data_IF_809085017386
#
_entry.id   IF_809085017386
#
_cell.length_a   1.000
_cell.length_b   1.000
_cell.length_c   1.000
_cell.angle_alpha   90.00
_cell.angle_beta   90.00
_cell.angle_gamma   90.00
#
_symmetry.space_group_name_H-M   'P 1'
#
loop_
_entity.id
_entity.type
_entity.pdbx_description
1 polymer ?
#
# COMPACT_ATOMS: atom_id res chain seq x y z
N UNK A 1 -2.42 36.24 -9.00
CA UNK A 1 -1.00 36.43 -9.30
C UNK A 1 -0.10 34.87 -9.56
N UNK A 2 -0.08 34.02 -9.06
CA UNK A 2 0.54 32.58 -9.87
C UNK A 2 -0.14 32.51 -11.29
N UNK A 3 -1.60 32.61 -11.34
CA UNK A 3 -2.56 32.11 -12.14
C UNK A 3 -2.28 33.21 -13.76
N UNK A 4 -1.75 34.03 -13.02
CA UNK A 4 -1.81 35.86 -14.34
C UNK A 4 -0.02 35.67 -14.70
N UNK A 5 0.60 34.97 -13.66
CA UNK A 5 2.39 34.99 -14.35
C UNK A 5 2.71 33.93 -15.12
N UNK A 6 2.34 32.95 -14.19
CA UNK A 6 2.87 31.43 -14.88
C UNK A 6 2.41 31.08 -16.64
N UNK A 7 3.62 31.12 -17.16
CA UNK A 7 3.75 31.00 -18.90
C UNK A 7 4.57 29.86 -19.27
N UNK A 8 4.10 29.40 -20.03
CA UNK A 8 4.99 28.19 -20.97
C UNK A 8 4.63 28.25 -22.49
N UNK A 9 6.49 27.90 -22.80
CA UNK A 9 5.87 27.76 -24.33
C UNK A 9 4.90 26.36 -25.07
N UNK A 10 3.91 27.10 -26.15
CA UNK A 10 3.76 25.85 -26.53
C UNK A 10 3.54 26.16 -28.12
N UNK A 11 4.26 24.97 -28.80
CA UNK A 11 4.11 24.72 -30.15
C UNK A 11 3.15 24.75 -31.19
N UNK A 12 2.86 25.68 -32.09
CA UNK A 12 1.80 25.48 -32.70
C UNK A 12 2.54 25.34 -34.13
N UNK A 13 1.13 25.07 -35.28
CA UNK A 13 1.59 25.19 -36.48
C UNK A 13 0.26 25.71 -37.31
N UNK A 14 1.13 26.87 -38.07
CA UNK A 14 0.14 27.97 -38.69
C UNK A 14 1.23 27.81 -39.75
N UNK A 15 -0.03 27.42 -41.42
CA UNK A 15 0.15 27.61 -42.25
C UNK A 15 1.24 26.79 -42.55
N UNK A 16 1.16 25.51 -42.26
CA UNK A 16 2.58 25.15 -42.16
C UNK A 16 4.00 25.23 -41.94
N UNK A 17 4.33 26.15 -40.99
CA UNK A 17 5.31 26.53 -40.13
C UNK A 17 5.08 26.48 -38.65
N UNK A 18 5.94 25.89 -38.22
CA UNK A 18 6.16 25.21 -36.58
C UNK A 18 6.07 27.02 -35.94
N UNK A 19 5.67 27.36 -35.14
CA UNK A 19 5.70 28.63 -34.09
C UNK A 19 5.74 28.11 -33.05
N UNK A 20 6.25 29.36 -32.24
CA UNK A 20 6.50 28.90 -30.68
C UNK A 20 5.26 30.48 -30.28
N UNK A 21 4.51 30.18 -29.01
CA UNK A 21 3.53 31.27 -28.03
C UNK A 21 3.95 30.82 -26.64
N UNK A 22 3.82 32.20 -25.78
CA UNK A 22 3.78 31.93 -24.27
C UNK A 22 2.27 31.38 -23.74
N UNK A 23 2.19 30.76 -23.26
CA UNK A 23 0.58 30.18 -23.13
C UNK A 23 0.04 30.17 -21.28
N UNK A 24 -0.40 30.61 -21.09
CA UNK A 24 -1.19 30.37 -19.12
C UNK A 24 -0.39 28.94 -18.61
N UNK A 25 -0.17 28.68 -17.80
CA UNK A 25 0.45 27.44 -17.69
C UNK A 25 -0.55 26.77 -16.53
N UNK A 26 -1.39 27.91 -16.05
CA UNK A 26 -3.01 27.29 -15.16
C UNK A 26 -3.61 28.35 -15.85
N UNK A 27 -5.18 27.85 -15.91
CA UNK A 27 -6.53 28.65 -16.22
C UNK A 27 -7.68 28.31 -15.01
N UNK A 28 -8.58 29.28 -14.62
CA UNK A 28 -9.31 28.98 -13.70
C UNK A 28 -10.55 28.31 -14.76
N UNK A 29 -11.20 27.62 -14.33
CA UNK A 29 -12.44 27.15 -15.18
C UNK A 29 -13.71 27.15 -13.89
N UNK A 30 -15.06 26.39 -14.37
CA UNK A 30 -15.87 26.37 -13.48
C UNK A 30 -16.50 25.17 -14.15
N UNK A 31 -16.34 23.54 -13.01
CA UNK A 31 -17.06 22.66 -13.39
C UNK A 31 -18.39 22.18 -12.71
N UNK A 32 -19.56 22.20 -13.38
CA UNK A 32 -20.70 21.36 -12.75
C UNK A 32 -20.31 20.36 -12.34
N UNK A 33 -20.69 19.84 -10.84
CA UNK A 33 -20.60 18.51 -10.33
C UNK A 33 -21.52 18.46 -9.23
N UNK A 34 -22.19 17.53 -9.17
CA UNK A 34 -23.36 17.14 -8.33
C UNK A 34 -24.14 17.98 -8.22
N UNK A 35 -24.61 18.93 -9.07
CA UNK A 35 -25.66 20.37 -9.41
C UNK A 35 -25.00 21.35 -8.43
N UNK A 36 -23.44 21.38 -8.21
CA UNK A 36 -23.18 22.42 -7.56
C UNK A 36 -21.92 22.86 -8.86
N UNK A 37 -21.90 24.61 -8.37
CA UNK A 37 -20.38 25.04 -9.35
C UNK A 37 -19.06 24.98 -8.35
N UNK A 38 -18.06 24.33 -9.01
CA UNK A 38 -17.01 24.36 -8.46
C UNK A 38 -15.96 25.25 -9.02
N UNK A 39 -15.15 25.74 -8.81
CA UNK A 39 -14.07 26.63 -8.80
C UNK A 39 -12.88 25.33 -9.41
N UNK A 40 -12.28 25.38 -10.42
CA UNK A 40 -11.00 24.31 -10.60
C UNK A 40 -9.85 25.42 -11.23
N UNK A 41 -8.99 24.80 -11.03
CA UNK A 41 -7.65 25.16 -11.42
C UNK A 41 -7.28 24.08 -12.39
N UNK A 42 -6.84 24.46 -13.38
CA UNK A 42 -6.61 23.48 -14.06
C UNK A 42 -5.31 23.90 -15.29
N UNK A 43 -4.02 22.80 -14.99
CA UNK A 43 -2.74 23.00 -15.42
C UNK A 43 -2.95 22.40 -17.29
N UNK A 44 -1.74 23.69 -17.63
CA UNK A 44 -1.78 23.09 -19.29
C UNK A 44 -1.41 21.74 -19.57
N UNK A 45 -1.97 21.05 -20.72
CA UNK A 45 -0.98 19.61 -21.06
C UNK A 45 0.41 19.39 -20.94
N UNK A 46 1.14 20.61 -21.47
CA UNK A 46 2.74 20.35 -21.64
C UNK A 46 3.37 20.26 -20.35
N UNK A 47 2.72 21.09 -19.09
CA UNK A 47 3.15 20.91 -17.85
C UNK A 47 2.90 19.93 -17.59
N UNK A 48 1.50 19.67 -17.87
CA UNK A 48 1.36 17.40 -16.99
C UNK A 48 2.32 16.76 -17.73
N UNK A 49 3.08 17.05 -19.11
CA UNK A 49 3.79 16.10 -19.54
C UNK A 49 5.63 16.32 -19.10
N UNK A 50 6.08 17.99 -18.33
CA UNK A 50 6.37 17.92 -17.59
C UNK A 50 6.85 17.15 -16.35
N UNK A 51 5.83 16.96 -15.87
CA UNK A 51 4.93 16.52 -14.44
C UNK A 51 5.73 14.57 -14.74
N UNK A 52 5.24 14.31 -15.81
CA UNK A 52 5.69 12.80 -16.23
C UNK A 52 6.66 12.25 -16.62
N UNK A 53 7.41 13.23 -17.01
CA UNK A 53 8.71 12.93 -17.11
C UNK A 53 9.85 12.87 -16.92
N UNK A 54 10.01 14.22 -16.35
CA UNK A 54 11.18 15.62 -15.31
C UNK A 54 10.34 15.52 -13.75
N UNK A 55 10.06 14.65 -13.09
CA UNK A 55 9.86 15.06 -11.59
C UNK A 55 11.56 14.78 -11.31
N UNK A 56 12.34 15.62 -11.51
CA UNK A 56 13.85 15.99 -10.99
C UNK A 56 13.19 15.71 -9.85
N UNK A 57 14.70 15.48 -9.01
CA UNK A 57 14.79 15.14 -7.20
C UNK A 57 14.59 16.48 -6.66
N UNK A 58 14.70 17.68 -7.19
CA UNK A 58 14.71 19.28 -6.88
C UNK A 58 13.30 19.67 -6.53
N UNK A 59 12.27 18.66 -6.94
CA UNK A 59 10.66 19.01 -6.51
C UNK A 59 10.01 18.53 -5.19
N UNK A 60 10.74 17.30 -4.98
CA UNK A 60 10.66 16.59 -3.30
C UNK A 60 11.30 17.44 -2.65
N UNK A 61 10.18 18.44 -2.49
CA UNK A 61 10.20 19.31 -1.16
C UNK A 61 8.58 18.82 -0.45
N UNK A 62 8.96 17.38 0.03
CA UNK A 62 7.81 17.11 0.93
C UNK A 62 7.58 17.57 2.24
N UNK A 63 7.28 18.73 2.60
CA UNK A 63 6.98 19.46 3.84
C UNK A 63 7.84 18.21 5.30
N UNK A 64 7.26 16.96 4.90
CA UNK A 64 7.05 15.64 6.06
C UNK A 64 7.78 14.18 5.07
N UNK A 65 8.92 14.46 5.37
CA UNK A 65 10.08 13.13 4.87
C UNK A 65 10.43 12.49 5.91
N UNK A 66 10.74 10.95 6.29
CA UNK A 66 11.39 10.10 6.90
C UNK A 66 12.48 10.92 7.71
N UNK A 67 12.73 11.09 9.22
CA UNK A 67 13.74 11.84 9.88
C UNK A 67 14.97 10.82 9.88
N UNK A 68 16.28 11.38 9.55
CA UNK A 68 17.26 11.01 9.79
C UNK A 68 18.05 10.71 11.04
N UNK A 69 17.90 11.61 11.94
CA UNK A 69 17.48 11.51 13.51
C UNK A 69 16.34 11.22 14.21
N UNK A 70 16.64 10.68 15.21
CA UNK A 70 15.60 10.52 16.30
C UNK A 70 14.87 11.86 16.25
N UNK A 71 13.18 11.54 16.80
CA UNK A 71 12.21 12.19 17.23
C UNK A 71 12.51 12.76 18.13
N UNK A 72 12.25 14.43 17.97
CA UNK A 72 11.82 15.27 19.39
C UNK A 72 10.58 14.01 20.35
N UNK A 73 11.37 13.90 21.37
CA UNK A 73 10.02 13.12 22.27
C UNK A 73 8.65 13.80 22.52
N UNK A 74 7.46 12.76 22.50
CA UNK A 74 6.19 13.65 22.72
C UNK A 74 6.14 14.25 23.91
N UNK A 75 6.24 15.61 24.59
CA UNK A 75 6.53 15.75 25.92
C UNK A 75 4.80 16.64 26.20
N UNK A 76 4.08 16.95 24.93
CA UNK A 76 2.57 17.49 25.41
C UNK A 76 1.88 17.67 23.99
N UNK A 77 0.32 17.95 23.80
CA UNK A 77 -0.06 17.71 22.71
C UNK A 77 0.71 18.12 21.64
N UNK A 78 1.39 19.15 21.41
CA UNK A 78 1.73 19.77 20.28
C UNK A 78 3.64 20.07 20.30
N UNK A 79 3.70 19.19 21.09
CA UNK A 79 5.58 18.68 21.66
C UNK A 79 6.12 17.57 20.97
N UNK A 80 6.21 17.04 20.03
CA UNK A 80 7.21 15.67 19.73
C UNK A 80 7.18 16.23 17.95
N UNK A 81 7.82 14.80 17.67
CA UNK A 81 7.72 14.66 16.38
C UNK A 81 9.25 15.22 15.42
N UNK A 82 8.91 16.71 14.61
CA UNK A 82 10.04 16.83 13.28
C UNK A 82 10.53 17.99 14.60
N UNK A 83 11.77 18.44 14.32
CA UNK A 83 12.77 18.94 14.60
C UNK A 83 12.35 20.57 14.87
N UNK A 84 11.80 20.88 13.80
CA UNK A 84 11.56 22.24 13.35
C UNK A 84 10.10 22.88 13.00
N UNK A 85 8.76 21.54 12.64
CA UNK A 85 7.84 21.63 12.50
C UNK A 85 6.88 21.11 13.75
N UNK A 86 6.21 22.18 14.12
CA UNK A 86 5.47 21.52 15.30
C UNK A 86 3.74 21.55 14.48
N UNK A 87 3.74 19.53 14.65
CA UNK A 87 3.04 18.80 14.77
C UNK A 87 1.94 18.25 15.87
N UNK A 88 1.01 18.53 15.72
CA UNK A 88 0.14 17.63 16.89
C UNK A 88 -0.01 16.59 16.60
N UNK A 89 -0.07 15.70 18.35
CA UNK A 89 -0.05 14.37 18.57
C UNK A 89 -1.34 13.70 18.11
N UNK A 90 -2.52 14.62 17.78
CA UNK A 90 -3.60 13.93 17.24
C UNK A 90 -4.04 14.97 16.44
N UNK A 91 -4.89 13.97 15.19
CA UNK A 91 -5.66 14.74 14.02
C UNK A 91 -6.69 15.07 14.39
N UNK A 92 -6.80 16.33 14.49
CA UNK A 92 -8.31 16.98 14.63
C UNK A 92 -9.14 16.60 13.79
N UNK A 93 -8.59 17.29 12.43
CA UNK A 93 -9.30 17.71 11.07
C UNK A 93 -9.89 18.96 11.66
N UNK A 94 -9.77 20.19 11.89
CA UNK A 94 -9.85 21.26 11.88
C UNK A 94 -10.93 21.62 13.08
N UNK A 95 -11.28 20.02 13.58
CA UNK A 95 -12.54 20.46 15.09
C UNK A 95 -11.96 21.35 15.90
N UNK A 96 -12.57 22.46 16.34
CA UNK A 96 -11.91 23.00 17.63
C UNK A 96 -12.44 22.60 18.92
N UNK A 97 -13.18 21.56 19.17
CA UNK A 97 -13.69 20.93 20.64
C UNK A 97 -12.44 20.07 20.49
N UNK A 98 -12.59 19.51 19.40
CA UNK A 98 -11.20 18.37 19.82
C UNK A 98 -9.83 18.61 20.40
N UNK A 99 -9.53 20.08 19.51
CA UNK A 99 -8.54 20.61 20.04
C UNK A 99 -8.62 20.84 21.36
N UNK A 100 -9.62 21.59 22.00
CA UNK A 100 -9.95 21.69 23.36
C UNK A 100 -9.58 21.01 24.18
N UNK A 101 -10.50 19.79 24.15
CA UNK A 101 -10.46 18.57 24.93
C UNK A 101 -8.67 18.18 24.69
N UNK A 102 -7.99 18.07 23.92
CA UNK A 102 -6.82 17.52 23.98
C UNK A 102 -6.04 18.43 24.62
N UNK A 103 -5.99 19.73 24.14
CA UNK A 103 -5.11 20.80 25.00
C UNK A 103 -5.32 20.72 27.00
N UNK A 104 -6.98 19.92 26.60
CA UNK A 104 -7.02 20.15 28.82
C UNK A 104 -6.36 18.40 29.23
N UNK A 105 -6.74 17.40 28.21
CA UNK A 105 -6.01 16.28 28.61
C UNK A 105 -4.67 16.53 28.70
N UNK A 106 -3.82 17.05 28.02
CA UNK A 106 -2.48 17.53 28.34
C UNK A 106 -1.99 17.83 28.94
N UNK A 107 -3.11 19.30 29.66
CA UNK A 107 -2.32 20.21 30.70
C UNK A 107 -2.40 19.49 32.07
N UNK A 108 -3.43 18.40 31.86
CA UNK A 108 -3.69 17.70 33.07
C UNK A 108 -3.04 15.92 33.22
N UNK A 109 -1.74 16.16 32.03
CA UNK A 109 -1.21 15.20 32.13
C UNK A 109 -1.37 13.95 32.13
N UNK A 110 -2.77 13.85 31.64
CA UNK A 110 -3.42 12.32 30.88
C UNK A 110 -2.84 11.69 29.46
N UNK A 111 -2.13 12.16 29.09
CA UNK A 111 -1.44 11.96 27.40
C UNK A 111 -0.68 10.92 27.77
N UNK A 112 0.52 10.93 29.29
CA UNK A 112 1.76 10.44 29.22
C UNK A 112 1.90 9.21 28.59
N UNK A 113 1.19 8.33 28.61
CA UNK A 113 1.41 6.78 28.21
C UNK A 113 1.03 6.52 26.58
N UNK A 114 0.17 7.98 25.98
CA UNK A 114 0.34 7.51 25.06
C UNK A 114 1.34 8.21 24.42
N UNK A 115 1.77 9.15 24.72
CA UNK A 115 3.04 9.83 24.24
C UNK A 115 4.02 8.89 24.17
N UNK A 116 4.46 8.38 25.22
CA UNK A 116 5.32 7.69 25.55
C UNK A 116 5.14 6.28 24.59
N UNK A 117 3.91 5.42 23.71
CA UNK A 117 3.92 4.99 22.57
C UNK A 117 4.25 5.17 21.41
N UNK A 118 3.92 6.68 21.44
CA UNK A 118 4.14 7.22 19.71
C UNK A 118 5.60 7.26 19.44
N UNK A 119 6.38 7.76 20.93
CA UNK A 119 7.81 7.97 21.02
C UNK A 119 8.67 6.77 20.90
N UNK A 120 8.21 5.38 21.71
CA UNK A 120 8.64 3.79 21.35
C UNK A 120 8.53 3.90 19.68
N UNK A 121 7.28 4.20 19.25
CA UNK A 121 7.40 3.79 17.97
C UNK A 121 7.75 4.72 16.70
N UNK A 122 8.25 5.89 17.33
CA UNK A 122 9.39 6.60 16.89
C UNK A 122 10.55 6.24 16.41
N UNK A 123 10.68 5.83 17.49
CA UNK A 123 12.34 5.91 17.75
C UNK A 123 12.82 4.28 16.94
N UNK A 124 12.44 3.55 16.81
CA UNK A 124 12.20 2.74 15.69
C UNK A 124 13.07 2.76 14.79
N UNK A 125 14.23 2.60 14.31
CA UNK A 125 15.41 2.74 13.37
C UNK A 125 14.97 2.00 12.11
N UNK A 126 14.98 2.58 10.85
CA UNK A 126 14.28 2.04 9.64
C UNK A 126 15.97 2.13 8.80
N UNK A 127 15.99 0.91 7.81
CA UNK A 127 16.70 1.41 6.29
C UNK A 127 15.96 1.09 5.71
N UNK A 128 16.92 0.99 3.95
CA UNK A 128 16.03 0.44 2.55
C UNK A 128 16.79 -1.00 2.49
N UNK A 129 15.71 -1.69 2.23
CA UNK A 129 16.39 -3.18 1.90
C UNK A 129 16.87 -2.60 0.37
N UNK A 130 18.03 -3.03 -0.02
CA UNK A 130 19.01 -2.53 -0.51
C UNK A 130 18.77 -3.49 -2.33
N UNK A 131 18.53 -4.90 -1.87
CA UNK A 131 18.51 -5.80 -2.90
C UNK A 131 16.92 -5.98 -3.60
N UNK A 132 15.99 -5.90 -2.57
CA UNK A 132 14.67 -5.23 -3.28
C UNK A 132 14.55 -4.02 -4.08
N UNK A 133 15.35 -2.66 -3.47
CA UNK A 133 15.06 -1.62 -4.25
C UNK A 133 15.56 -1.65 -5.35
N UNK A 134 16.89 -2.76 -5.97
CA UNK A 134 17.56 -2.53 -7.28
C UNK A 134 16.39 -3.67 -8.37
N UNK A 135 16.12 -4.48 -7.55
CA UNK A 135 14.69 -5.31 -8.20
C UNK A 135 13.34 -4.16 -8.68
N UNK A 136 13.22 -3.20 -7.40
CA UNK A 136 11.99 -2.61 -7.69
C UNK A 136 12.72 -1.77 -8.98
N UNK A 137 13.28 -0.96 -8.86
CA UNK A 137 14.29 -0.09 -9.95
C UNK A 137 14.45 -0.58 -11.54
N UNK A 138 14.84 -2.40 -10.88
CA UNK A 138 14.82 -3.04 -12.49
C UNK A 138 13.21 -2.88 -13.25
N UNK A 139 12.79 -2.84 -12.83
CA UNK A 139 11.04 -3.00 -13.18
C UNK A 139 10.83 -1.84 -13.72
N UNK A 140 10.94 -0.87 -12.52
CA UNK A 140 10.45 0.91 -13.08
C UNK A 140 10.86 1.13 -14.18
N UNK A 141 12.17 1.02 -14.16
CA UNK A 141 13.07 1.33 -15.29
C UNK A 141 12.61 0.28 -16.47
N UNK A 142 11.99 -0.27 -16.56
CA UNK A 142 11.90 -1.15 -17.76
C UNK A 142 10.57 -0.64 -18.18
N UNK A 143 9.39 0.09 -17.35
CA UNK A 143 8.19 0.59 -17.59
C UNK A 143 7.14 -0.39 -18.17
N UNK A 144 7.39 -1.94 -17.73
CA UNK A 144 6.46 -2.79 -17.57
C UNK A 144 6.15 -2.99 -16.25
N UNK A 145 4.59 -3.64 -16.37
CA UNK A 145 3.57 -4.34 -15.07
C UNK A 145 4.29 -4.94 -14.37
N UNK A 146 4.60 -5.20 -13.01
CA UNK A 146 4.89 -6.17 -12.74
C UNK A 146 4.46 -6.03 -10.84
N UNK A 147 3.91 -6.70 -10.18
CA UNK A 147 3.76 -6.97 -8.85
C UNK A 147 3.19 -5.43 -8.26
N UNK A 148 2.55 -5.07 -8.77
CA UNK A 148 1.37 -3.72 -8.09
C UNK A 148 2.43 -2.60 -9.00
N UNK A 149 3.37 -2.73 -9.64
CA UNK A 149 4.24 -1.34 -10.30
C UNK A 149 3.39 -1.32 -11.46
N UNK A 150 2.82 -0.08 -11.59
CA UNK A 150 2.31 0.12 -12.62
C UNK A 150 3.17 0.35 -14.51
N UNK A 151 2.62 -0.13 -15.41
CA UNK A 151 3.38 0.22 -16.82
C UNK A 151 3.62 1.64 -16.53
N UNK A 152 4.33 1.88 -18.20
CA UNK A 152 4.97 3.58 -18.69
C UNK A 152 3.79 3.79 -19.20
N UNK A 153 3.40 2.74 -20.29
CA UNK A 153 2.48 3.59 -21.21
C UNK A 153 0.90 3.00 -20.47
N UNK A 154 -0.39 3.42 -21.18
CA UNK A 154 -1.82 3.21 -20.82
C UNK A 154 -2.52 2.49 -22.21
N UNK A 155 -2.00 1.10 -22.49
CA UNK A 155 -2.12 0.35 -23.71
C UNK A 155 -3.53 0.12 -24.45
N UNK A 156 -4.18 0.76 -23.38
CA UNK A 156 -5.76 0.13 -23.63
C UNK A 156 -6.40 1.39 -24.97
N UNK A 157 -7.05 0.78 -26.09
CA UNK A 157 -7.29 1.59 -27.10
C UNK A 157 -8.37 2.16 -26.51
N UNK A 158 -8.28 3.98 -27.02
CA UNK A 158 -9.88 4.88 -26.96
C UNK A 158 -10.64 4.25 -27.66
N UNK A 159 -11.67 3.98 -26.98
CA UNK A 159 -13.11 3.87 -27.54
C UNK A 159 -13.46 4.33 -28.53
N UNK A 160 -14.19 3.67 -29.84
CA UNK A 160 -14.08 4.51 -30.99
C UNK A 160 -15.61 4.94 -31.19
N UNK A 161 -15.99 5.91 -31.58
CA UNK A 161 -17.38 6.70 -31.30
C UNK A 161 -18.55 5.26 -32.62
N UNK A 162 -19.29 5.04 -32.32
CA UNK A 162 -19.97 4.44 -32.89
C UNK A 162 -20.46 5.54 -33.97
N UNK A 163 -21.26 4.53 -35.90
CA UNK A 163 -21.41 4.94 -36.48
C UNK A 163 -22.87 5.16 -36.09
N UNK A 164 -23.84 4.72 -35.76
CA UNK A 164 -25.01 4.85 -35.02
C UNK A 164 -25.44 5.81 -34.00
N UNK A 165 -24.08 6.62 -33.70
CA UNK A 165 -24.19 7.47 -32.13
C UNK A 165 -25.16 8.16 -32.76
N UNK A 166 -25.32 9.17 -33.34
CA UNK A 166 -26.11 10.19 -33.25
C UNK A 166 -27.55 9.88 -33.20
N UNK A 167 -27.88 8.89 -33.61
CA UNK A 167 -29.41 7.96 -34.09
C UNK A 167 -29.72 7.62 -33.15
N UNK A 168 -28.45 6.36 -32.19
CA UNK A 168 -29.17 5.53 -31.12
C UNK A 168 -28.58 5.73 -29.67
N UNK A 169 -29.82 5.62 -28.91
CA UNK A 169 -29.75 6.56 -27.43
C UNK A 169 -28.53 5.25 -26.83
N UNK A 170 -28.89 3.91 -27.17
CA UNK A 170 -28.23 3.21 -26.35
C UNK A 170 -26.73 3.00 -26.38
N UNK A 171 -26.45 2.87 -27.74
CA UNK A 171 -25.18 3.71 -28.43
C UNK A 171 -24.27 4.65 -27.97
N UNK A 172 -25.10 5.73 -27.74
CA UNK A 172 -24.68 6.88 -27.10
C UNK A 172 -24.28 6.73 -25.80
N UNK A 173 -24.93 5.76 -24.98
CA UNK A 173 -24.60 5.67 -23.21
C UNK A 173 -23.72 4.92 -23.22
N UNK A 174 -23.62 3.76 -24.14
CA UNK A 174 -22.41 2.55 -24.17
C UNK A 174 -20.88 3.34 -24.29
N UNK A 175 -21.33 4.30 -25.54
CA UNK A 175 -20.04 4.69 -25.96
C UNK A 175 -19.87 5.92 -24.71
N UNK A 176 -20.41 6.47 -24.26
CA UNK A 176 -20.01 7.43 -22.83
C UNK A 176 -19.69 6.45 -21.82
N UNK A 177 -20.43 5.09 -21.35
CA UNK A 177 -19.90 4.54 -20.27
C UNK A 177 -18.05 4.15 -20.33
N UNK A 178 -17.83 3.58 -21.63
CA UNK A 178 -16.49 3.17 -22.08
C UNK A 178 -15.54 4.28 -22.05
N UNK A 179 -16.21 5.55 -23.04
CA UNK A 179 -15.28 6.79 -22.58
C UNK A 179 -14.88 6.80 -21.47
N UNK A 180 -15.96 7.02 -20.52
CA UNK A 180 -15.07 7.26 -18.77
C UNK A 180 -15.18 6.26 -18.08
N UNK A 181 -15.05 4.58 -18.77
CA UNK A 181 -14.19 3.55 -17.76
C UNK A 181 -12.59 4.14 -18.45
N UNK A 182 -12.47 4.31 -19.84
CA UNK A 182 -10.80 4.34 -20.43
C UNK A 182 -10.40 6.04 -19.95
N UNK A 183 -11.37 6.98 -19.72
CA UNK A 183 -10.87 8.41 -19.24
C UNK A 183 -10.09 7.99 -17.60
N UNK A 184 -10.95 7.10 -17.03
CA UNK A 184 -10.80 7.10 -15.73
C UNK A 184 -9.51 6.09 -15.35
N UNK A 185 -9.50 4.67 -16.04
CA UNK A 185 -8.92 3.99 -16.26
C UNK A 185 -6.66 4.61 -16.77
N UNK A 186 -6.99 5.55 -17.39
CA UNK A 186 -5.80 6.58 -18.10
C UNK A 186 -5.46 7.19 -16.93
N UNK A 187 -6.33 8.00 -16.11
CA UNK A 187 -6.35 8.78 -14.65
C UNK A 187 -5.51 8.04 -13.85
N UNK A 188 -6.31 6.73 -13.56
CA UNK A 188 -5.76 6.51 -12.48
C UNK A 188 -4.48 5.88 -12.65
N UNK A 189 -4.04 5.09 -14.05
CA UNK A 189 -3.09 4.33 -13.95
C UNK A 189 -1.73 5.74 -14.24
N UNK A 190 -1.89 6.71 -14.26
CA UNK A 190 -0.98 7.85 -14.28
C UNK A 190 -1.07 8.80 -12.68
N UNK A 191 -1.87 8.50 -12.41
CA UNK A 191 -2.03 8.48 -10.64
C UNK A 191 -1.03 7.77 -9.72
N UNK A 192 -1.11 6.40 -10.16
CA UNK A 192 -0.39 5.21 -9.53
C UNK A 192 1.08 5.48 -10.06
N UNK A 193 1.31 5.46 -11.18
CA UNK A 193 2.65 5.64 -11.64
C UNK A 193 3.20 6.82 -10.48
N UNK A 194 3.08 8.22 -10.49
CA UNK A 194 3.81 9.22 -10.07
C UNK A 194 3.63 8.54 -8.24
N UNK A 195 2.58 8.47 -7.70
CA UNK A 195 2.57 7.42 -6.61
C UNK A 195 4.03 6.95 -6.21
N UNK A 196 3.95 5.83 -7.03
CA UNK A 196 5.34 4.55 -7.19
C UNK A 196 6.27 5.98 -7.15
N UNK A 197 6.08 6.66 -8.13
CA UNK A 197 7.81 7.60 -8.75
C UNK A 197 7.92 8.26 -6.81
N UNK A 198 7.10 9.03 -6.61
CA UNK A 198 7.68 9.51 -5.09
C UNK A 198 7.86 8.57 -4.04
N UNK A 199 7.69 7.23 -3.92
CA UNK A 199 8.01 6.24 -3.44
C UNK A 199 9.71 5.58 -3.62
N UNK A 200 9.85 5.50 -5.11
CA UNK A 200 10.98 5.07 -5.39
C UNK A 200 11.92 6.05 -5.16
N UNK A 201 11.69 7.75 -5.47
CA UNK A 201 12.68 8.38 -5.57
C UNK A 201 12.86 9.36 -3.82
N UNK A 202 12.29 8.63 -2.66
CA UNK A 202 12.40 9.02 -1.46
C UNK A 202 13.36 7.58 -1.19
N UNK A 203 12.95 6.55 -1.07
CA UNK A 203 13.48 4.95 -1.16
C UNK A 203 15.21 5.74 -1.26
N UNK A 204 15.36 5.72 -2.74
CA UNK A 204 16.69 6.25 -3.40
C UNK A 204 17.05 7.14 -2.60
N UNK A 205 17.09 7.94 -2.17
CA UNK A 205 17.51 9.63 -1.52
C UNK A 205 17.96 8.71 0.43
N UNK A 206 17.33 7.92 0.37
CA UNK A 206 17.22 7.37 1.69
C UNK A 206 17.99 6.12 1.53
N UNK A 207 18.70 5.19 0.58
CA UNK A 207 19.60 4.54 -0.03
C UNK A 207 20.69 4.11 1.15
N UNK A 208 21.03 4.50 1.66
CA UNK A 208 22.64 4.52 2.55
C UNK A 208 22.09 5.76 3.77
N UNK A 209 20.75 5.83 4.23
CA UNK A 209 20.69 6.68 5.43
C UNK A 209 19.69 5.87 6.32
N UNK A 210 19.74 5.90 7.71
CA UNK A 210 18.82 5.70 8.17
C UNK A 210 17.77 6.42 8.48
N UNK A 211 16.35 6.12 8.56
CA UNK A 211 15.18 6.39 8.71
C UNK A 211 14.24 6.27 9.87
N UNK A 212 13.98 7.30 10.44
CA UNK A 212 12.92 7.53 11.67
C UNK A 212 11.57 8.17 11.29
N UNK A 213 10.38 7.19 11.59
CA UNK A 213 9.45 8.05 11.47
C UNK A 213 8.33 8.14 12.56
N UNK A 214 8.67 9.71 13.26
CA UNK A 214 7.28 9.99 14.01
C UNK A 214 6.31 9.98 13.88
N UNK A 215 5.66 9.41 14.78
CA UNK A 215 4.09 9.24 15.18
C UNK A 215 3.14 10.08 15.31
N UNK A 216 1.54 10.39 14.82
CA UNK A 216 0.76 10.92 15.30
C UNK A 216 -0.24 9.86 15.53
N UNK A 217 -1.07 10.38 16.14
CA UNK A 217 -2.55 9.63 16.06
C UNK A 217 -3.89 10.29 15.27
N UNK A 218 -4.82 9.27 15.37
CA UNK A 218 -6.33 9.97 15.05
C UNK A 218 -7.40 10.17 16.20
N UNK A 219 -8.03 10.78 15.90
CA UNK A 219 -9.10 10.96 17.33
C UNK A 219 -9.73 9.72 18.12
N UNK A 220 -9.26 8.30 17.98
CA UNK A 220 -9.39 7.08 18.37
C UNK A 220 -8.23 6.89 18.88
N UNK A 221 -6.97 7.11 18.76
CA UNK A 221 -5.72 6.77 19.62
C UNK A 221 -5.47 5.85 18.83
N UNK A 222 -5.01 5.88 17.11
CA UNK A 222 -4.71 4.69 16.47
C UNK A 222 -3.74 5.50 16.04
N UNK A 223 -2.23 4.84 16.03
CA UNK A 223 -0.78 6.04 15.60
C UNK A 223 -0.82 5.34 14.09
N UNK A 224 -0.12 6.72 13.52
CA UNK A 224 0.39 6.97 12.28
C UNK A 224 1.54 7.63 12.10
N UNK A 225 2.50 6.92 10.84
CA UNK A 225 3.64 8.00 10.60
C UNK A 225 3.02 9.17 10.19
N UNK A 226 3.97 10.02 10.70
CA UNK A 226 3.50 11.82 10.14
C UNK A 226 3.97 11.84 9.00
N UNK A 227 4.93 11.04 8.06
CA UNK A 227 5.27 11.12 6.84
C UNK A 227 4.74 10.24 5.93
N UNK A 228 4.00 10.78 4.83
CA UNK A 228 2.54 10.60 4.27
C UNK A 228 3.48 9.57 3.28
N UNK A 229 3.48 10.00 2.31
CA UNK A 229 4.16 9.10 1.05
C UNK A 229 5.11 7.87 0.91
N UNK A 230 6.38 7.63 1.75
CA UNK A 230 6.73 6.43 1.89
C UNK A 230 6.86 6.06 3.69
N UNK A 231 6.53 4.80 4.10
CA UNK A 231 6.35 4.68 5.18
C UNK A 231 6.04 3.15 5.82
N UNK A 232 6.10 2.26 6.64
CA UNK A 232 5.72 0.82 6.79
C UNK A 232 4.44 0.51 7.19
N UNK A 233 3.44 1.72 6.84
CA UNK A 233 2.13 1.42 6.89
C UNK A 233 1.37 1.73 5.03
N UNK A 234 2.72 1.59 4.06
CA UNK A 234 2.00 1.76 2.68
C UNK A 234 1.80 0.27 2.22
N UNK A 235 1.70 0.37 0.76
CA UNK A 235 1.61 -0.94 0.36
C UNK A 235 2.52 -1.66 0.26
N UNK A 236 2.33 -3.20 -0.35
CA UNK A 236 3.11 -3.95 -0.39
C UNK A 236 4.85 -3.53 -0.80
N UNK A 237 4.96 -2.70 -1.61
CA UNK A 237 6.14 -2.39 -2.07
C UNK A 237 6.85 -1.27 -1.17
N UNK A 238 6.06 -0.50 -0.46
CA UNK A 238 6.84 0.29 1.09
C UNK A 238 6.76 -0.94 2.02
N UNK A 239 6.79 -1.85 2.47
CA UNK A 239 6.59 -2.55 3.27
C UNK A 239 7.86 -3.58 3.08
N UNK A 240 8.17 -3.93 1.78
CA UNK A 240 8.74 -4.38 1.25
C UNK A 240 10.76 -4.23 1.15
N UNK A 241 10.48 -2.37 0.95
CA UNK A 241 11.41 -1.97 0.71
C UNK A 241 12.16 -1.32 2.53
N UNK A 242 11.62 -1.58 3.47
CA UNK A 242 11.78 -1.48 4.86
C UNK A 242 12.15 -2.34 5.83
N UNK A 243 13.31 -2.55 6.15
CA UNK A 243 13.59 -3.00 6.97
C UNK A 243 14.09 -2.35 8.45
N UNK A 244 14.45 -2.93 9.38
CA UNK A 244 14.88 -2.22 10.75
C UNK A 244 16.45 -2.18 10.17
N UNK A 245 16.90 -0.79 10.42
CA UNK A 245 18.35 -0.86 10.66
C UNK A 245 19.32 -1.25 11.61
N UNK A 246 18.68 -1.63 12.70
CA UNK A 246 19.34 -2.53 13.96
C UNK A 246 18.66 -3.97 13.75
N UNK A 247 20.23 -4.69 13.38
CA UNK A 247 19.57 -6.60 13.37
C UNK A 247 19.59 -7.00 14.29
N UNK A 248 19.20 -8.04 14.35
CA UNK A 248 19.43 -9.10 15.81
C UNK A 248 19.51 -10.56 15.23
N UNK A 249 20.47 -11.37 16.14
CA UNK A 249 20.84 -12.77 15.61
C UNK A 249 19.30 -13.53 15.98
N UNK A 250 18.93 -14.33 14.81
CA UNK A 250 17.56 -14.76 14.69
C UNK A 250 17.56 -15.89 15.57
N UNK A 251 18.52 -17.06 16.40
CA UNK A 251 17.85 -18.00 16.45
C UNK A 251 17.21 -19.28 16.10
N UNK A 252 17.34 -19.92 16.93
CA UNK A 252 16.67 -21.40 16.33
C UNK A 252 15.17 -20.81 16.20
N UNK A 253 14.64 -20.33 17.05
CA UNK A 253 13.25 -19.82 17.17
C UNK A 253 13.22 -18.82 16.25
N UNK A 254 14.14 -17.97 16.09
CA UNK A 254 13.81 -16.57 14.35
C UNK A 254 14.24 -17.16 13.69
N UNK A 255 14.79 -17.99 13.05
CA UNK A 255 14.69 -18.96 12.19
C UNK A 255 13.44 -19.64 12.01
N UNK A 256 12.81 -20.41 12.82
CA UNK A 256 11.30 -20.64 12.93
C UNK A 256 10.48 -19.76 12.47
N UNK A 257 10.51 -18.50 13.01
CA UNK A 257 9.43 -17.75 13.10
C UNK A 257 9.79 -16.97 11.31
N UNK A 258 10.89 -16.77 10.92
CA UNK A 258 11.16 -16.24 9.44
C UNK A 258 10.04 -16.97 8.90
N UNK A 259 10.76 -18.58 8.50
CA UNK A 259 9.97 -19.42 7.87
C UNK A 259 8.36 -19.48 7.77
N UNK A 260 7.89 -19.01 8.88
CA UNK A 260 6.30 -18.94 9.09
C UNK A 260 5.60 -17.36 8.59
N UNK A 261 6.80 -16.92 8.69
CA UNK A 261 6.41 -15.17 8.08
C UNK A 261 6.61 -15.10 6.62
N UNK A 262 7.36 -16.09 6.04
CA UNK A 262 7.42 -16.18 4.49
C UNK A 262 6.10 -17.20 4.31
N UNK A 263 5.38 -18.05 4.69
CA UNK A 263 4.77 -18.23 4.73
C UNK A 263 3.29 -17.93 4.50
N UNK A 264 3.23 -17.10 5.74
CA UNK A 264 1.87 -16.09 5.78
C UNK A 264 1.93 -15.30 4.25
N UNK A 265 2.92 -14.50 3.72
CA UNK A 265 3.11 -13.68 2.85
C UNK A 265 2.54 -14.61 1.59
N UNK A 266 2.90 -16.05 1.65
CA UNK A 266 2.47 -16.90 0.50
C UNK A 266 0.68 -17.06 0.97
N UNK A 267 -0.04 -16.23 1.53
CA UNK A 267 -1.21 -17.01 1.79
C UNK A 267 -1.85 -17.93 2.77
N UNK A 268 -0.52 -18.91 3.11
CA UNK A 268 -0.72 -19.91 4.03
C UNK A 268 -0.98 -19.73 5.22
N UNK A 269 -1.94 -18.59 6.12
CA UNK A 269 -2.06 -18.36 7.43
C UNK A 269 -2.66 -19.00 7.89
N UNK A 270 -3.77 -20.28 7.45
CA UNK A 270 -4.72 -20.83 7.52
C UNK A 270 -4.25 -22.24 8.21
N UNK A 271 -2.83 -22.54 7.83
CA UNK A 271 -2.23 -23.64 7.61
C UNK A 271 -2.00 -23.34 9.67
N UNK A 272 -1.11 -24.55 10.19
CA UNK A 272 -0.90 -24.42 11.67
C UNK A 272 0.33 -23.88 11.32
N UNK A 273 1.00 -23.65 12.04
CA UNK A 273 2.95 -23.53 12.09
C UNK A 273 3.55 -24.26 11.48
N UNK A 274 3.76 -25.39 12.19
CA UNK A 274 4.51 -26.90 11.66
C UNK A 274 4.01 -27.46 10.07
N UNK A 275 2.90 -26.97 9.75
CA UNK A 275 2.12 -27.22 8.49
C UNK A 275 3.14 -25.84 7.26
N UNK A 276 3.05 -24.34 7.94
CA UNK A 276 3.35 -23.30 7.62
C UNK A 276 5.30 -23.46 7.28
N UNK A 277 6.13 -23.97 8.28
CA UNK A 277 7.07 -24.85 7.89
C UNK A 277 7.94 -25.16 6.97
N UNK A 278 6.80 -26.72 7.36
CA UNK A 278 6.83 -27.43 6.02
C UNK A 278 6.75 -27.01 4.59
N UNK A 279 5.76 -25.99 4.11
CA UNK A 279 5.80 -25.63 3.02
C UNK A 279 7.10 -24.40 2.67
N UNK A 280 7.44 -23.99 3.70
CA UNK A 280 8.87 -23.14 3.28
C UNK A 280 10.01 -24.20 2.72
N UNK A 281 10.26 -25.02 3.66
CA UNK A 281 11.16 -26.72 3.47
C UNK A 281 11.16 -26.90 2.29
N UNK A 282 9.46 -27.14 1.79
CA UNK A 282 9.12 -28.20 -0.01
C UNK A 282 9.52 -26.94 -0.59
N UNK A 283 9.68 -25.96 -0.33
CA UNK A 283 10.10 -24.79 -1.50
C UNK A 283 11.39 -24.05 -1.83
N UNK A 284 12.21 -24.45 -1.08
CA UNK A 284 13.93 -23.81 -0.64
C UNK A 284 14.31 -23.69 -1.75
N UNK A 285 14.16 -24.22 -2.64
CA UNK A 285 15.30 -24.00 -4.14
C UNK A 285 14.40 -22.90 -4.73
N UNK A 286 13.25 -22.99 -5.15
CA UNK A 286 12.35 -21.64 -5.24
C UNK A 286 12.81 -20.45 -4.79
N UNK A 287 12.64 -20.64 -3.47
CA UNK A 287 12.99 -19.51 -2.39
C UNK A 287 14.26 -19.24 -2.89
N UNK A 288 15.54 -19.70 -3.05
CA UNK A 288 16.58 -19.49 -3.35
C UNK A 288 16.72 -18.95 -4.66
N UNK A 289 16.37 -19.84 -5.50
CA UNK A 289 16.24 -18.63 -6.93
C UNK A 289 15.64 -17.80 -6.67
N UNK A 290 14.31 -17.22 -6.62
CA UNK A 290 13.90 -16.05 -5.98
C UNK A 290 14.86 -15.27 -5.42
N UNK A 291 15.48 -15.27 -4.69
CA UNK A 291 16.55 -14.17 -3.88
C UNK A 291 17.91 -14.28 -5.08
N UNK A 292 18.25 -15.32 -5.80
CA UNK A 292 19.55 -14.74 -6.33
C UNK A 292 19.17 -13.92 -7.40
N UNK A 293 17.99 -14.56 -8.28
CA UNK A 293 17.58 -13.83 -9.82
C UNK A 293 16.10 -13.25 -9.48
N UNK A 294 15.95 -11.78 -8.97
CA UNK A 294 14.42 -12.00 -8.82
C UNK A 294 13.60 -11.27 -9.89
N UNK A 295 14.35 -11.27 -10.60
CA UNK A 295 14.10 -10.50 -11.74
C UNK A 295 14.42 -10.37 -13.25
N UNK A 296 14.71 -11.81 -13.54
CA UNK A 296 15.55 -11.79 -14.86
C UNK A 296 15.14 -11.33 -15.91
N UNK A 297 15.91 -10.30 -16.88
CA UNK A 297 15.38 -9.95 -17.92
C UNK A 297 14.75 -10.54 -18.81
N UNK A 298 14.54 -11.31 -19.19
CA UNK A 298 13.39 -13.08 -20.10
C UNK A 298 11.79 -12.35 -19.64
N UNK A 299 11.89 -12.56 -17.87
CA UNK A 299 10.75 -11.82 -17.37
C UNK A 299 10.04 -10.14 -18.07
N UNK A 300 10.89 -9.22 -18.61
CA UNK A 300 10.57 -7.91 -18.89
C UNK A 300 10.43 -8.14 -20.03
N UNK A 301 10.76 -9.31 -21.05
CA UNK A 301 10.60 -9.06 -22.20
C UNK A 301 9.18 -8.92 -22.59
N UNK A 302 8.72 -9.69 -21.93
CA UNK A 302 7.32 -10.48 -22.50
C UNK A 302 7.37 -11.91 -23.14
N UNK A 303 8.70 -11.67 -23.30
CA UNK A 303 8.92 -13.51 -24.05
C UNK A 303 9.41 -15.04 -22.77
N UNK A 304 8.94 -14.68 -21.74
CA UNK A 304 9.19 -15.63 -21.04
C UNK A 304 8.27 -16.78 -20.92
N UNK A 305 9.38 -18.02 -21.30
CA UNK A 305 8.88 -19.10 -21.61
C UNK A 305 8.78 -20.12 -20.06
N UNK A 306 9.83 -19.53 -19.04
CA UNK A 306 10.07 -20.70 -17.87
C UNK A 306 9.09 -20.43 -16.88
N UNK A 307 9.55 -20.88 -16.00
CA UNK A 307 8.59 -20.47 -14.88
C UNK A 307 9.30 -19.82 -13.86
N UNK A 308 7.89 -18.79 -13.47
CA UNK A 308 8.07 -17.39 -12.83
C UNK A 308 8.73 -17.10 -11.57
N UNK A 309 9.31 -16.19 -11.34
CA UNK A 309 10.29 -16.52 -9.54
C UNK A 309 9.32 -16.57 -8.85
N UNK A 310 9.17 -17.85 -7.86
CA UNK A 310 8.29 -18.21 -6.99
C UNK A 310 7.38 -17.00 -6.30
N UNK A 311 8.58 -16.04 -5.59
CA UNK A 311 7.80 -15.00 -4.70
C UNK A 311 6.49 -14.17 -5.76
N UNK A 312 6.88 -14.23 -6.90
CA UNK A 312 5.14 -13.27 -7.46
C UNK A 312 4.53 -14.01 -7.18
N UNK A 313 4.29 -15.32 -7.01
CA UNK A 313 2.87 -16.20 -6.51
C UNK A 313 2.24 -15.82 -5.11
N UNK A 314 3.19 -14.78 -4.14
CA UNK A 314 2.66 -15.00 -3.20
C UNK A 314 1.36 -13.30 -3.11
N UNK A 315 0.66 -13.47 -1.75
CA UNK A 315 -0.22 -12.49 -1.93
C UNK A 315 0.39 -10.73 -1.74
N UNK A 316 1.78 -11.16 -1.02
CA UNK A 316 2.21 -10.10 -0.79
C UNK A 316 4.00 -10.16 -1.51
N UNK A 317 4.08 -9.74 -2.53
CA UNK A 317 5.48 -10.57 -3.56
C UNK A 317 6.38 -9.76 -2.69
N UNK A 318 6.21 -8.36 -3.01
CA UNK A 318 7.29 -7.44 -2.18
C UNK A 318 7.71 -7.93 -0.88
N UNK A 319 7.50 -7.81 -0.15
CA UNK A 319 7.65 -8.48 1.20
C UNK A 319 8.10 -10.27 1.41
N UNK A 320 7.80 -10.70 0.27
CA UNK A 320 7.72 -12.16 0.14
C UNK A 320 9.35 -12.48 -1.12
N UNK A 321 9.87 -11.40 -1.31
CA UNK A 321 10.94 -11.17 -1.89
C UNK A 321 11.66 -10.41 -1.19
N UNK A 322 11.64 -10.14 -0.14
CA UNK A 322 12.53 -9.56 1.05
C UNK A 322 12.93 -10.95 1.92
N UNK A 323 11.76 -11.46 1.96
CA UNK A 323 11.95 -12.65 3.25
C UNK A 323 12.89 -14.10 2.60
N UNK A 324 12.84 -13.87 1.20
CA UNK A 324 12.74 -15.54 0.41
C UNK A 324 15.03 -14.83 0.19
N UNK A 325 15.06 -13.50 0.12
CA UNK A 325 16.35 -13.14 0.25
C UNK A 325 17.01 -13.03 1.50
N UNK A 326 16.12 -12.51 2.72
CA UNK A 326 17.20 -12.61 4.25
C UNK A 326 17.11 -14.86 4.63
N UNK A 327 16.07 -15.56 4.53
CA UNK A 327 16.00 -16.33 4.27
C UNK A 327 16.73 -17.23 4.02
N UNK A 328 17.33 -16.93 2.47
CA UNK A 328 18.58 -17.14 1.52
C UNK A 328 19.92 -17.08 2.30
N UNK A 329 20.02 -15.81 2.84
CA UNK A 329 20.93 -15.17 2.88
C UNK A 329 21.51 -16.12 4.45
N UNK A 330 20.42 -16.10 5.25
CA UNK A 330 20.70 -17.07 6.58
C UNK A 330 21.32 -18.58 6.56
N UNK A 331 20.21 -19.22 5.57
CA UNK A 331 20.35 -20.67 4.91
C UNK A 331 21.91 -20.85 4.42
N UNK A 332 22.63 -20.03 4.39
CA UNK A 332 23.62 -19.79 3.13
C UNK A 332 24.48 -19.60 4.23
N UNK A 333 24.94 -18.80 5.30
CA UNK A 333 25.63 -18.91 6.55
C UNK A 333 26.06 -20.24 7.21
N UNK A 334 27.23 -20.08 7.88
CA UNK A 334 27.51 -20.64 8.61
C UNK A 334 27.08 -21.48 9.61
N UNK A 335 25.90 -20.58 10.20
CA UNK A 335 25.27 -20.92 11.11
C UNK A 335 23.74 -20.13 11.06
N UNK A 336 23.11 -20.38 10.92
CA UNK A 336 21.74 -19.88 10.32
C UNK A 336 21.02 -19.17 11.95
N UNK A 337 21.64 -19.63 12.93
CA UNK A 337 20.69 -19.14 14.24
C UNK A 337 21.45 -18.30 14.46
N UNK A 338 22.61 -17.67 13.95
CA UNK A 338 23.56 -16.96 14.57
C UNK A 338 23.72 -15.56 13.71
N UNK A 339 23.19 -15.60 12.55
CA UNK A 339 22.77 -14.66 11.08
C UNK A 339 21.71 -13.66 11.43
N UNK A 340 22.81 -12.21 11.74
CA UNK A 340 21.51 -11.41 11.94
C UNK A 340 20.72 -10.74 10.85
N UNK A 341 19.03 -10.97 11.30
CA UNK A 341 18.30 -10.68 10.07
C UNK A 341 17.99 -8.80 10.62
N UNK A 342 17.19 -8.31 9.65
CA UNK A 342 17.48 -6.77 9.61
C UNK A 342 15.36 -7.24 9.03
N UNK A 343 14.84 -8.08 8.53
CA UNK A 343 13.42 -8.07 8.31
C UNK A 343 12.64 -8.26 9.37
N UNK A 344 11.47 -7.22 9.27
CA UNK A 344 10.79 -6.82 10.09
C UNK A 344 9.86 -8.40 10.36
N UNK A 345 8.92 -8.86 10.68
CA UNK A 345 7.96 -10.08 11.52
C UNK A 345 6.61 -9.86 11.39
N UNK A 346 5.69 -10.09 10.64
CA UNK A 346 4.46 -9.53 10.59
C UNK A 346 3.64 -10.86 11.95
N UNK A 347 3.39 -10.36 12.78
CA UNK A 347 2.07 -10.75 13.90
C UNK A 347 0.73 -10.28 13.55
N UNK A 348 -0.19 -10.51 13.31
CA UNK A 348 -1.88 -10.25 12.70
C UNK A 348 -2.80 -10.56 14.01
N UNK A 349 -3.52 -10.25 14.28
CA UNK A 349 -4.85 -11.04 14.64
C UNK A 349 -6.15 -10.83 14.06
N UNK A 350 -6.12 -12.24 13.90
CA UNK A 350 -7.70 -12.77 12.71
C UNK A 350 -8.90 -11.43 13.73
N UNK A 351 -9.38 -10.25 12.70
CA UNK A 351 -10.33 -9.49 13.18
C UNK A 351 -10.17 -9.22 14.49
N UNK A 352 -9.28 -8.53 14.90
CA UNK A 352 -8.93 -7.57 15.68
C UNK A 352 -10.12 -7.20 17.28
N UNK A 353 -11.28 -6.45 16.07
CA UNK A 353 -12.70 -5.91 16.25
C UNK A 353 -13.74 -6.90 17.03
N UNK A 354 -13.49 -8.02 16.23
CA UNK A 354 -14.68 -9.37 16.84
C UNK A 354 -13.80 -10.16 18.12
N UNK A 355 -12.59 -9.64 18.43
CA UNK A 355 -11.74 -10.04 19.30
C UNK A 355 -12.20 -9.71 20.40
N UNK A 356 -12.03 -8.42 20.12
CA UNK A 356 -12.31 -6.87 21.20
C UNK A 356 -13.83 -7.33 22.06
N UNK A 357 -14.65 -7.61 20.81
CA UNK A 357 -15.92 -7.72 21.24
C UNK A 357 -16.67 -9.13 21.88
N UNK A 358 -15.76 -9.97 21.66
CA UNK A 358 -15.58 -11.58 22.43
C UNK A 358 -14.95 -11.48 23.62
N UNK A 359 -14.17 -10.44 24.31
CA UNK A 359 -13.58 -10.30 25.07
C UNK A 359 -14.52 -9.88 26.66
N UNK A 360 -14.90 -8.48 25.48
CA UNK A 360 -15.68 -7.44 26.33
C UNK A 360 -17.14 -8.36 27.21
N UNK A 361 -18.36 -9.42 25.78
CA UNK A 361 -18.87 -9.81 25.91
C UNK A 361 -18.89 -11.29 26.82
N UNK A 362 -17.65 -11.88 26.97
CA UNK A 362 -17.03 -12.99 27.68
C UNK A 362 -18.17 -14.06 26.47
N UNK A 363 -18.08 -13.64 25.26
CA UNK A 363 -19.18 -15.02 24.27
C UNK A 363 -17.85 -16.14 23.83
N UNK A 364 -18.21 -17.01 24.58
CA UNK A 364 -16.94 -18.17 24.30
C UNK A 364 -17.18 -18.77 22.76
N UNK A 365 -18.52 -19.02 22.28
CA UNK A 365 -18.51 -19.57 20.62
C UNK A 365 -17.61 -18.45 19.73
N UNK A 366 -17.95 -16.80 20.11
CA UNK A 366 -17.00 -15.93 19.54
C UNK A 366 -15.90 -15.76 19.66
N UNK A 367 -15.42 -16.34 20.57
CA UNK A 367 -14.18 -16.28 21.28
C UNK A 367 -13.40 -17.39 20.25
N UNK A 368 -13.91 -18.73 20.58
CA UNK A 368 -12.96 -18.77 19.59
C UNK A 368 -13.02 -19.26 17.87
N UNK A 369 -14.53 -18.56 17.67
CA UNK A 369 -14.29 -18.15 16.17
C UNK A 369 -12.86 -17.17 15.52
N UNK A 370 -12.12 -16.67 16.98
CA UNK A 370 -11.68 -15.30 16.62
C UNK A 370 -10.41 -15.92 17.38
N UNK A 371 -9.92 -16.85 17.54
CA UNK A 371 -8.49 -17.42 18.29
C UNK A 371 -8.38 -16.93 19.78
N UNK A 372 -8.96 -16.54 20.20
CA UNK A 372 -8.71 -15.91 21.83
C UNK A 372 -8.77 -17.53 22.70
N UNK A 373 -9.87 -18.43 22.65
CA UNK A 373 -9.70 -20.13 22.99
C UNK A 373 -8.33 -20.46 22.01
N UNK A 374 -7.79 -21.40 23.10
CA UNK A 374 -6.97 -22.41 22.41
C UNK A 374 -7.71 -23.13 21.19
N UNK A 375 -6.67 -24.00 20.55
CA UNK A 375 -7.01 -24.62 19.35
C UNK A 375 -5.88 -24.94 18.36
N UNK A 376 -5.81 -26.64 18.22
CA UNK A 376 -4.70 -26.69 17.29
C UNK A 376 -4.62 -26.04 16.03
N UNK A 377 -5.17 -25.34 15.90
CA UNK A 377 -5.36 -25.02 13.91
C UNK A 377 -5.92 -23.39 14.22
N UNK A 378 -5.56 -22.51 13.85
CA UNK A 378 -6.23 -21.18 13.29
C UNK A 378 -7.69 -21.67 13.16
N UNK A 379 -8.65 -20.86 14.03
CA UNK A 379 -9.83 -20.24 13.56
C UNK A 379 -10.25 -19.58 12.44
N UNK A 380 -10.74 -19.59 11.83
CA UNK A 380 -11.58 -18.61 10.63
C UNK A 380 -12.75 -18.15 10.34
N UNK A 381 -13.16 -17.06 11.48
CA UNK A 381 -14.54 -16.47 11.69
C UNK A 381 -15.22 -16.22 10.17
N UNK A 382 -14.73 -15.92 9.14
CA UNK A 382 -15.00 -15.74 8.09
C UNK A 382 -15.57 -16.79 7.29
N UNK A 383 -14.78 -17.77 7.33
CA UNK A 383 -15.05 -19.25 6.74
C UNK A 383 -16.36 -19.61 7.14
N UNK A 384 -16.39 -19.84 8.80
CA UNK A 384 -17.63 -19.55 9.76
C UNK A 384 -19.12 -19.29 9.03
N UNK A 385 -19.08 -17.79 8.90
CA UNK A 385 -19.83 -17.08 8.27
C UNK A 385 -20.34 -17.19 7.17
N UNK A 386 -19.24 -17.50 5.83
CA UNK A 386 -19.58 -17.51 4.48
C UNK A 386 -20.61 -19.32 4.55
N UNK A 387 -20.46 -20.09 5.42
CA UNK A 387 -20.77 -21.10 5.45
C UNK A 387 -22.28 -21.34 6.09
N UNK A 388 -22.39 -20.21 6.81
CA UNK A 388 -23.83 -19.65 7.31
C UNK A 388 -24.44 -19.38 6.39
N UNK A 389 -23.96 -17.86 5.62
CA UNK A 389 -24.89 -17.87 4.33
C UNK A 389 -24.68 -18.37 3.07
N UNK A 390 -24.28 -19.07 2.62
CA UNK A 390 -23.98 -20.76 1.81
C UNK A 390 -25.52 -21.43 2.06
N UNK A 391 -25.59 -21.92 3.33
CA UNK A 391 -26.69 -22.55 3.85
C UNK A 391 -27.89 -21.90 3.50
N UNK A 392 -28.45 -20.77 3.67
CA UNK A 392 -28.84 -19.51 4.06
C UNK A 392 -29.29 -19.59 1.98
N UNK A 393 -28.57 -19.08 1.29
CA UNK A 393 -28.73 -19.04 -0.02
C UNK A 393 -29.12 -20.38 -0.40
N UNK A 394 -28.62 -21.46 -0.28
CA UNK A 394 -29.08 -22.42 -0.71
C UNK A 394 -30.90 -23.02 -0.72
N UNK A 395 -31.01 -22.77 0.63
CA UNK A 395 -32.54 -22.48 1.32
C UNK A 395 -33.56 -21.58 0.51
N UNK A 396 -32.98 -20.50 0.53
CA UNK A 396 -33.52 -19.81 -0.47
C UNK A 396 -34.00 -20.03 -1.97
N UNK A 397 -32.45 -20.33 -2.44
CA UNK A 397 -32.63 -20.88 -4.28
C UNK A 397 -33.45 -22.29 -4.01
N UNK A 398 -33.94 -23.15 -3.20
CA UNK A 398 -34.74 -23.92 -3.33
C UNK A 398 -36.17 -23.68 -3.58
N UNK A 399 -36.38 -22.46 -2.87
CA UNK A 399 -38.08 -21.84 -2.71
C UNK A 399 -37.95 -20.97 -4.06
N UNK A 400 -37.07 -20.83 -4.97
CA UNK A 400 -37.17 -19.88 -6.10
C UNK A 400 -37.58 -18.59 -6.01
N UNK A 401 -36.19 -18.09 -5.05
CA UNK A 401 -35.44 -16.56 -4.87
C UNK A 401 -34.87 -16.32 -5.73
N UNK A 402 -35.13 -15.17 -6.90
CA UNK A 402 -34.51 -14.78 -7.96
C UNK A 402 -32.96 -14.68 -7.59
N UNK A 403 -32.42 -14.09 -6.71
CA UNK A 403 -31.31 -13.41 -6.59
C UNK A 403 -30.51 -14.29 -5.55
N UNK A 404 -30.82 -15.83 -4.91
CA UNK A 404 -30.66 -16.75 -4.59
C UNK A 404 -29.89 -17.36 -5.12
N UNK A 405 -30.77 -17.72 -6.20
CA UNK A 405 -30.03 -18.35 -7.60
C UNK A 405 -29.07 -17.91 -8.40
N UNK A 406 -28.97 -16.99 -8.34
CA UNK A 406 -27.83 -15.69 -8.52
C UNK A 406 -26.99 -16.09 -8.10
N UNK A 407 -26.81 -16.11 -7.08
CA UNK A 407 -26.00 -16.33 -6.16
C UNK A 407 -25.51 -17.33 -5.89
N UNK A 408 -25.91 -18.28 -5.86
CA UNK A 408 -25.42 -19.87 -5.69
C UNK A 408 -24.31 -20.06 -6.22
N UNK A 409 -23.76 -20.62 -5.36
CA UNK A 409 -21.95 -21.18 -5.48
C UNK A 409 -21.24 -20.14 -6.14
N UNK A 410 -21.66 -18.93 -5.89
CA UNK A 410 -20.89 -17.64 -6.32
C UNK A 410 -20.11 -17.11 -4.59
N UNK A 411 -20.63 -16.91 -3.87
CA UNK A 411 -20.51 -16.80 -2.51
C UNK A 411 -18.68 -17.12 -2.60
N UNK A 412 -17.84 -16.46 -1.90
CA UNK A 412 -16.72 -16.66 -1.37
C UNK A 412 -16.42 -15.73 -0.17
N UNK A 413 -15.30 -16.54 0.16
CA UNK A 413 -14.50 -15.79 1.38
C UNK A 413 -14.13 -14.35 1.51
N UNK A 414 -13.65 -13.81 0.35
CA UNK A 414 -13.60 -12.74 0.07
C UNK A 414 -14.40 -11.38 0.37
N UNK A 415 -15.86 -12.24 -0.66
CA UNK A 415 -16.92 -11.15 -0.58
C UNK A 415 -17.43 -10.89 1.18
N UNK A 416 -16.99 -12.36 1.92
CA UNK A 416 -17.40 -12.33 3.35
C UNK A 416 -16.44 -11.32 4.45
N UNK A 417 -15.49 -11.50 3.74
CA UNK A 417 -14.76 -10.39 4.86
C UNK A 417 -14.09 -9.46 4.60
N UNK A 418 -15.56 -8.69 3.58
CA UNK A 418 -15.10 -7.16 3.47
C UNK A 418 -16.23 -6.74 4.03
N UNK A 419 -17.37 -7.53 4.26
CA UNK A 419 -18.75 -7.02 5.43
C UNK A 419 -18.60 -7.29 6.72
N UNK A 420 -18.15 -8.43 6.93
CA UNK A 420 -17.74 -8.90 8.07
C UNK A 420 -16.79 -7.83 8.77
#
# INVERSE_FOLDING_TARGET
MLIESARLPEKYMESGVEKERMVPAFKHDLVFAKGRRHGIVIAHSNLLELFTDSFSTEVVNSRHLPMLVPPRPWLTYNSGGYLTSDEPCMRTKHDPEQLRLLRTASNEDRLSIMLAGLDALGLTKWAINQRVFEAIRKVWNSGCELAEIPAKSYDVPEPTKPADYDTNKEAQSKYWMEMREWRNGRANQHSQRCDCNYKIEIAQAFLNHPMYFPHNMDFRGRAYPIPPHFNHLGNDMCRGLLIFHEGRPLTEKGLYWLKIHLANLFGKDKLSHSERVKFVENNLEGIAASADNPVPDSLLSGNYSGNRPLWLSAENPWQALAACIELTAAMRSPNPAEFVSHLHIHQDGTCNGLQHYAAMGRDRDGAKGVNLAMSDRPQDVYSGILRVAERLVNEDAKQGVEEALLLKNRLTRKIVKQTV
#
